data_IF_259247029980
#
_entry.id   IF_259247029980
#
_cell.length_a   1.000
_cell.length_b   1.000
_cell.length_c   1.000
_cell.angle_alpha   90.00
_cell.angle_beta   90.00
_cell.angle_gamma   90.00
#
_symmetry.space_group_name_H-M   'P 1'
#
loop_
_entity.id
_entity.type
_entity.pdbx_description
1 polymer ?
#
# COMPACT_ATOMS: atom_id res chain seq x y z
N UNK A 1 4.65 27.21 -16.04
CA UNK A 1 5.19 27.29 -14.68
C UNK A 1 3.75 26.76 -13.77
N UNK A 2 3.67 25.60 -13.06
CA UNK A 2 2.30 25.76 -12.44
C UNK A 2 1.92 26.71 -11.81
N UNK A 3 0.72 27.03 -10.98
CA UNK A 3 0.44 28.71 -10.07
C UNK A 3 0.40 27.70 -9.14
N UNK A 4 0.39 26.48 -8.63
CA UNK A 4 0.38 25.71 -7.62
C UNK A 4 1.49 24.74 -7.50
N UNK A 5 1.62 24.47 -5.79
CA UNK A 5 3.02 24.01 -5.41
C UNK A 5 2.81 22.15 -5.76
N UNK A 6 1.28 21.83 -5.14
CA UNK A 6 0.57 20.25 -5.35
C UNK A 6 -0.76 20.56 -5.80
N UNK A 7 -0.80 19.44 -6.51
CA UNK A 7 -2.47 19.33 -7.13
C UNK A 7 -2.99 18.01 -6.46
N UNK A 8 -4.35 18.16 -6.00
CA UNK A 8 -4.94 17.24 -5.45
C UNK A 8 -6.16 16.88 -6.22
N UNK A 9 -6.65 15.81 -6.62
CA UNK A 9 -7.84 14.96 -7.07
C UNK A 9 -8.37 14.16 -6.34
N UNK A 10 -9.57 14.30 -5.82
CA UNK A 10 -10.25 13.34 -5.56
C UNK A 10 -11.12 12.79 -6.93
N UNK A 11 -11.47 11.56 -6.87
CA UNK A 11 -12.03 11.52 -8.29
C UNK A 11 -13.15 10.24 -8.07
N UNK A 12 -14.76 10.76 -7.58
CA UNK A 12 -15.71 9.58 -7.66
C UNK A 12 -15.77 8.41 -8.86
N UNK A 13 -16.09 7.52 -8.64
CA UNK A 13 -15.88 6.33 -9.34
C UNK A 13 -15.07 4.61 -8.80
N UNK A 14 -15.23 4.18 -10.09
CA UNK A 14 -14.81 2.77 -9.32
C UNK A 14 -13.40 2.23 -9.60
N UNK A 15 -12.79 2.25 -9.10
CA UNK A 15 -11.32 1.55 -9.20
C UNK A 15 -11.16 0.61 -9.65
N UNK A 16 -12.15 -0.17 -10.39
CA UNK A 16 -11.34 -1.40 -10.75
C UNK A 16 -11.81 -1.02 -12.65
N UNK A 17 -11.74 0.52 -12.92
CA UNK A 17 -11.76 1.17 -14.24
C UNK A 17 -11.31 2.30 -14.25
N UNK A 18 -9.73 1.85 -14.03
CA UNK A 18 -8.36 3.55 -14.06
C UNK A 18 -8.43 3.75 -15.67
N UNK A 19 -9.11 3.65 -16.31
CA UNK A 19 -8.68 3.37 -17.77
C UNK A 19 -8.11 5.48 -18.48
N UNK A 20 -9.16 6.08 -17.40
CA UNK A 20 -9.05 7.67 -17.39
C UNK A 20 -7.50 8.39 -17.04
N UNK A 21 -6.52 6.94 -16.46
CA UNK A 21 -5.46 7.70 -16.18
C UNK A 21 -4.42 7.02 -17.15
N UNK A 22 -3.55 7.99 -17.30
CA UNK A 22 -2.44 7.66 -18.53
C UNK A 22 -1.35 6.43 -18.00
N UNK A 23 -0.41 5.78 -18.91
CA UNK A 23 0.34 4.91 -18.37
C UNK A 23 1.62 5.98 -17.73
N UNK A 24 1.96 4.85 -16.51
CA UNK A 24 3.43 4.96 -15.76
C UNK A 24 3.64 6.66 -15.39
N UNK A 25 2.28 7.39 -15.13
CA UNK A 25 2.06 8.85 -14.50
C UNK A 25 2.06 8.62 -13.11
N UNK A 26 1.81 7.62 -12.08
CA UNK A 26 2.23 7.54 -10.39
C UNK A 26 3.32 7.01 -10.27
N UNK A 27 3.83 7.48 -9.12
CA UNK A 27 5.08 6.89 -8.55
C UNK A 27 4.97 6.31 -7.49
N UNK A 28 3.77 6.63 -6.55
CA UNK A 28 3.53 5.79 -5.57
C UNK A 28 2.15 5.32 -4.93
N UNK A 29 1.96 4.35 -5.00
CA UNK A 29 0.23 3.82 -4.62
C UNK A 29 0.18 3.81 -2.84
N UNK A 30 -0.66 3.92 -2.34
CA UNK A 30 -0.38 3.98 -0.82
C UNK A 30 -2.18 3.55 -0.55
N UNK A 31 -2.77 2.24 0.05
CA UNK A 31 -4.06 2.00 0.12
C UNK A 31 -4.25 0.84 0.58
N UNK A 32 -5.92 0.85 1.23
CA UNK A 32 -6.34 0.01 1.70
C UNK A 32 -7.35 -1.11 1.25
N UNK A 33 -7.55 -1.90 0.34
CA UNK A 33 -8.79 -2.15 -0.27
C UNK A 33 -9.74 -3.02 0.92
N UNK A 34 -10.88 -3.04 0.72
CA UNK A 34 -11.87 -3.59 1.24
C UNK A 34 -11.64 -4.91 1.83
N UNK A 35 -11.89 -5.58 3.11
CA UNK A 35 -10.99 -6.61 4.02
C UNK A 35 -12.11 -8.13 3.68
N UNK A 36 -12.52 -7.96 2.43
CA UNK A 36 -13.69 -9.20 1.71
C UNK A 36 -15.28 -8.56 2.52
N UNK A 37 -15.90 -9.70 3.11
CA UNK A 37 -17.10 -9.29 3.91
C UNK A 37 -17.14 -8.89 5.60
N UNK A 38 -15.55 -8.87 6.38
CA UNK A 38 -15.16 -8.54 7.64
C UNK A 38 -15.82 -7.19 8.06
N UNK A 39 -15.90 -6.13 7.10
CA UNK A 39 -16.71 -4.87 7.56
C UNK A 39 -17.88 -4.36 6.64
N UNK A 40 -18.63 -3.92 7.32
CA UNK A 40 -19.67 -3.77 6.44
C UNK A 40 -19.72 -2.18 5.66
N UNK A 41 -19.43 -1.58 4.42
CA UNK A 41 -19.67 -0.73 4.04
C UNK A 41 -20.51 -0.37 3.91
N UNK A 42 -20.70 1.14 3.16
CA UNK A 42 -22.64 1.73 3.07
C UNK A 42 -22.79 0.48 1.44
N UNK A 43 -24.26 0.59 1.75
CA UNK A 43 -24.70 0.35 0.27
C UNK A 43 -24.78 1.36 -1.01
N UNK A 44 -24.03 0.17 -1.78
CA UNK A 44 -23.90 0.96 -3.29
C UNK A 44 -23.65 0.09 -4.13
N UNK A 45 -23.62 -0.23 -5.45
CA UNK A 45 -23.72 -1.04 -6.49
C UNK A 45 -22.99 -1.71 -6.97
N UNK A 46 -22.00 -1.28 -6.77
CA UNK A 46 -20.00 -1.12 -7.00
C UNK A 46 -19.34 -1.52 -5.63
N UNK A 47 -20.29 -1.52 -4.63
CA UNK A 47 -19.05 -2.29 -3.35
C UNK A 47 -18.68 -3.09 -3.39
N UNK A 48 -16.98 -3.46 -3.45
CA UNK A 48 -16.28 -4.81 -3.75
C UNK A 48 -16.72 -5.33 -2.20
N UNK A 49 -16.84 -4.58 -0.94
CA UNK A 49 -17.00 -5.05 0.04
C UNK A 49 -18.42 -6.04 0.51
N UNK A 50 -19.12 -6.59 -0.16
CA UNK A 50 -20.80 -7.13 -0.38
C UNK A 50 -20.47 -7.90 -1.39
N UNK A 51 -19.44 -8.50 -2.20
CA UNK A 51 -19.24 -9.87 -3.01
C UNK A 51 -19.16 -10.48 -1.90
N UNK A 52 -19.94 -12.06 -2.33
CA UNK A 52 -19.50 -12.87 -0.94
C UNK A 52 -18.95 -14.32 -1.31
N UNK A 53 -19.13 -14.11 -2.81
CA UNK A 53 -17.76 -14.94 -2.87
C UNK A 53 -16.72 -14.51 -3.35
N UNK A 54 -15.12 -15.23 -2.25
CA UNK A 54 -13.46 -15.09 -2.10
C UNK A 54 -13.33 -14.70 -3.65
N UNK A 55 -13.33 -16.15 -4.16
CA UNK A 55 -12.72 -15.78 -5.37
C UNK A 55 -12.67 -14.86 -6.42
N UNK A 56 -14.16 -14.43 -6.86
CA UNK A 56 -14.49 -13.44 -7.31
C UNK A 56 -14.12 -12.16 -6.70
N UNK A 57 -14.26 -11.84 -5.39
CA UNK A 57 -13.55 -11.05 -5.12
C UNK A 57 -12.16 -10.64 -5.19
N UNK A 58 -11.13 -11.46 -4.75
CA UNK A 58 -10.07 -11.94 -6.06
C UNK A 58 -9.99 -11.31 -7.08
N UNK A 59 -10.87 -11.43 -7.66
CA UNK A 59 -10.57 -11.61 -9.32
C UNK A 59 -10.88 -10.36 -9.85
N UNK A 60 -11.85 -9.70 -8.62
CA UNK A 60 -12.77 -8.19 -8.87
C UNK A 60 -11.01 -7.32 -8.38
N UNK A 61 -10.06 -7.35 -7.22
CA UNK A 61 -9.08 -6.60 -7.25
C UNK A 61 -7.92 -7.09 -7.25
N UNK A 62 -7.79 -7.73 -8.33
CA UNK A 62 -6.84 -8.27 -9.72
C UNK A 62 -7.29 -7.30 -10.87
N UNK A 63 -8.43 -7.04 -11.17
CA UNK A 63 -8.60 -5.78 -11.58
C UNK A 63 -7.64 -4.51 -11.95
N UNK A 64 -8.25 -4.24 -10.65
CA UNK A 64 -7.39 -2.99 -9.85
C UNK A 64 -5.95 -2.65 -9.74
N UNK A 65 -5.73 -4.16 -9.65
CA UNK A 65 -3.87 -4.18 -9.46
C UNK A 65 -3.06 -4.05 -10.81
N UNK A 66 -3.81 -4.87 -12.03
CA UNK A 66 -3.80 -4.33 -13.24
C UNK A 66 -4.29 -3.24 -14.00
N UNK A 67 -4.64 -2.44 -13.11
CA UNK A 67 -4.57 -1.05 -13.57
C UNK A 67 -3.59 -0.40 -12.51
N UNK A 68 -2.70 -0.61 -11.53
CA UNK A 68 -1.75 -0.36 -10.57
C UNK A 68 -0.88 0.03 -11.32
N UNK A 69 -0.27 -1.42 -11.68
CA UNK A 69 0.73 -1.87 -12.62
C UNK A 69 0.74 -1.50 -13.75
N UNK A 70 0.44 -1.34 -14.46
CA UNK A 70 -0.11 0.11 -15.83
C UNK A 70 0.74 1.34 -15.45
N UNK A 71 -0.65 1.72 -14.69
CA UNK A 71 -0.39 3.45 -13.92
C UNK A 71 0.77 3.99 -13.30
N UNK A 72 1.80 3.23 -12.96
CA UNK A 72 2.84 2.93 -12.02
C UNK A 72 3.99 3.36 -12.74
N UNK A 73 4.87 3.89 -12.97
CA UNK A 73 6.24 4.60 -13.46
C UNK A 73 6.75 3.36 -13.30
N UNK A 74 7.97 3.17 -13.83
CA UNK A 74 9.09 1.44 -13.63
C UNK A 74 9.72 1.99 -12.50
N UNK A 75 9.68 1.08 -11.38
CA UNK A 75 10.45 1.20 -10.33
C UNK A 75 8.98 1.57 -9.37
N UNK A 76 8.19 2.34 -9.66
CA UNK A 76 6.87 2.54 -8.79
C UNK A 76 6.64 1.22 -7.96
N UNK A 77 5.99 1.89 -6.78
CA UNK A 77 5.51 0.95 -5.62
C UNK A 77 4.27 0.66 -5.15
N UNK A 78 3.33 -0.04 -5.43
CA UNK A 78 2.77 -0.59 -4.59
C UNK A 78 2.18 -0.82 -3.41
N UNK A 79 2.07 -0.21 -2.27
CA UNK A 79 2.21 0.05 -0.96
C UNK A 79 0.42 -0.62 -0.57
N UNK A 80 -0.08 -2.09 -0.04
CA UNK A 80 -1.43 -2.07 0.15
C UNK A 80 -1.06 -2.55 1.56
N UNK A 81 -2.04 -1.70 2.40
CA UNK A 81 -2.11 -2.49 4.06
C UNK A 81 -3.20 -3.18 3.92
N UNK A 82 -3.75 -4.29 4.52
CA UNK A 82 -4.14 -5.20 4.19
C UNK A 82 -4.06 -6.45 5.83
N UNK A 83 -5.23 -6.51 6.52
CA UNK A 83 -5.38 -7.47 7.71
C UNK A 83 -6.45 -8.72 6.73
N UNK A 84 -5.71 -10.16 7.71
CA UNK A 84 -6.57 -11.45 7.26
C UNK A 84 -7.94 -11.23 7.91
N UNK A 85 -8.55 -11.82 6.76
CA UNK A 85 -10.13 -12.30 7.66
C UNK A 85 -10.09 -12.98 8.37
N UNK A 86 -10.46 -13.17 9.61
CA UNK A 86 -10.75 -13.95 10.76
C UNK A 86 -12.47 -14.40 10.67
N UNK A 87 -12.94 -15.74 10.46
CA UNK A 87 -14.57 -15.93 10.55
C UNK A 87 -14.67 -16.71 11.42
N UNK A 88 -15.32 -16.14 12.60
CA UNK A 88 -16.25 -16.38 13.39
C UNK A 88 -17.10 -17.77 13.70
N UNK A 89 -16.47 -18.84 14.52
CA UNK A 89 -16.76 -19.88 14.82
C UNK A 89 -18.49 -20.05 14.96
N UNK A 90 -18.85 -18.94 15.62
CA UNK A 90 -20.48 -18.67 15.63
C UNK A 90 -21.38 -18.70 14.10
N UNK A 91 -20.25 -17.88 13.44
CA UNK A 91 -21.33 -17.52 11.67
C UNK A 91 -20.91 -18.84 10.51
N UNK A 92 -19.81 -19.59 10.79
CA UNK A 92 -19.42 -19.99 10.12
C UNK A 92 -18.85 -21.83 10.22
N UNK A 93 -19.58 -22.07 11.86
CA UNK A 93 -19.47 -23.47 12.66
C UNK A 93 -18.14 -23.50 12.78
N UNK A 94 -16.65 -23.17 12.17
CA UNK A 94 -15.74 -23.23 12.85
C UNK A 94 -14.67 -21.94 12.73
N UNK A 95 -13.68 -21.56 13.34
CA UNK A 95 -12.63 -20.89 13.17
C UNK A 95 -11.58 -20.78 12.05
N UNK A 96 -11.96 -19.89 11.04
CA UNK A 96 -10.79 -19.95 10.07
C UNK A 96 -10.59 -18.65 10.03
N UNK A 97 -9.21 -18.64 9.57
CA UNK A 97 -8.50 -17.51 8.77
C UNK A 97 -8.20 -17.19 7.42
N UNK A 98 -8.63 -16.53 6.79
CA UNK A 98 -8.51 -16.44 4.96
C UNK A 98 -7.66 -15.95 5.12
N UNK A 99 -6.36 -15.99 4.50
CA UNK A 99 -4.72 -15.30 4.78
C UNK A 99 -4.94 -14.41 3.25
N UNK A 100 -5.92 -13.01 3.45
CA UNK A 100 -5.66 -11.96 2.34
C UNK A 100 -4.94 -11.49 1.97
N UNK A 101 -3.95 -11.47 2.59
CA UNK A 101 -2.33 -10.49 2.42
C UNK A 101 -1.50 -11.35 1.42
N UNK A 102 -1.70 -13.17 1.85
CA UNK A 102 -1.04 -13.92 0.74
C UNK A 102 -1.55 -13.39 -0.60
N UNK A 103 -2.77 -13.72 -0.45
CA UNK A 103 -3.76 -13.97 -2.04
C UNK A 103 -3.45 -12.63 -2.73
N UNK A 104 -3.57 -11.36 -2.24
CA UNK A 104 -2.85 -10.20 -2.86
C UNK A 104 -1.58 -9.97 -3.46
N UNK A 105 -0.85 -10.62 -2.35
CA UNK A 105 0.79 -10.83 -2.81
C UNK A 105 0.74 -11.79 -3.84
N UNK A 106 0.30 -12.91 -4.26
CA UNK A 106 -0.17 -13.62 -5.22
C UNK A 106 -0.43 -12.87 -6.85
N UNK A 107 -1.42 -12.55 -6.60
CA UNK A 107 -1.95 -11.89 -7.53
C UNK A 107 -1.26 -10.80 -8.13
N UNK A 108 -0.44 -10.19 -7.08
CA UNK A 108 -0.11 -8.97 -8.03
C UNK A 108 1.36 -9.56 -8.79
N UNK A 109 1.99 -10.46 -7.78
CA UNK A 109 3.16 -11.23 -8.52
C UNK A 109 2.73 -12.26 -9.70
N UNK A 110 1.74 -12.74 -10.01
CA UNK A 110 0.89 -12.88 -11.04
C UNK A 110 0.66 -11.31 -12.43
N UNK A 111 0.07 -10.67 -11.93
CA UNK A 111 0.50 -9.70 -12.98
C UNK A 111 1.90 -9.50 -13.14
N UNK A 112 2.88 -9.39 -12.25
CA UNK A 112 4.00 -8.77 -12.70
C UNK A 112 4.96 -7.56 -11.83
N UNK A 113 4.36 -7.74 -11.13
CA UNK A 113 4.83 -7.54 -9.54
C UNK A 113 6.44 -7.79 -8.97
N UNK A 114 7.05 -7.44 -8.46
CA UNK A 114 8.20 -7.93 -7.97
C UNK A 114 7.25 -7.68 -6.13
N UNK A 115 7.67 -8.85 -5.58
CA UNK A 115 7.50 -9.09 -4.01
C UNK A 115 8.35 -8.00 -3.26
N UNK A 116 8.42 -7.05 -2.48
CA UNK A 116 9.62 -7.22 -1.28
C UNK A 116 9.12 -7.42 0.19
N UNK A 117 9.88 -7.71 0.93
CA UNK A 117 9.77 -7.52 2.33
C UNK A 117 8.69 -6.96 2.93
N UNK A 118 7.36 -7.39 3.46
CA UNK A 118 6.53 -6.93 4.28
C UNK A 118 6.93 -6.11 5.67
N UNK A 119 5.99 -4.65 5.84
CA UNK A 119 6.53 -4.50 6.97
C UNK A 119 4.98 -5.06 7.53
N UNK A 120 5.32 -5.35 9.04
CA UNK A 120 4.21 -5.78 10.20
C UNK A 120 4.10 -5.05 11.20
N UNK A 121 2.50 -4.76 10.27
CA UNK A 121 1.90 -3.59 11.44
C UNK A 121 1.09 -3.87 12.91
N UNK A 122 1.93 -3.95 14.00
CA UNK A 122 1.09 -4.33 15.37
C UNK A 122 0.16 -3.49 16.27
N UNK A 123 -1.01 -3.83 15.57
CA UNK A 123 -1.88 -2.57 15.98
C UNK A 123 -2.41 -2.95 17.57
N UNK A 124 -1.66 -2.51 18.21
CA UNK A 124 -2.03 -2.77 19.52
C UNK A 124 -3.25 -2.23 20.45
N UNK A 125 -4.05 -1.65 20.09
CA UNK A 125 -5.63 -1.42 20.59
C UNK A 125 -6.73 -2.32 19.74
N UNK A 126 -6.26 -3.00 18.91
CA UNK A 126 -7.81 -4.16 17.68
C UNK A 126 -7.61 -5.51 19.20
N UNK A 127 -6.62 -5.81 19.90
CA UNK A 127 -6.43 -6.89 21.16
C UNK A 127 -7.81 -6.03 21.75
N UNK A 128 -7.73 -4.90 22.38
CA UNK A 128 -9.12 -4.79 23.40
C UNK A 128 -10.49 -4.66 23.14
N UNK A 129 -10.36 -4.22 21.98
CA UNK A 129 -12.04 -4.48 21.00
C UNK A 129 -12.26 -6.08 21.24
N UNK A 130 -12.03 -6.60 20.47
CA UNK A 130 -12.04 -7.90 20.28
C UNK A 130 -12.60 -8.46 21.90
N UNK A 131 -11.87 -8.02 22.76
CA UNK A 131 -11.86 -8.64 24.43
C UNK A 131 -13.41 -7.94 25.13
N UNK A 132 -13.36 -6.98 24.90
CA UNK A 132 -14.57 -6.36 25.34
C UNK A 132 -15.88 -7.22 25.36
N UNK A 133 -16.53 -7.68 24.47
CA UNK A 133 -17.99 -8.89 24.80
C UNK A 133 -17.79 -9.59 25.84
N UNK A 134 -17.09 -9.67 27.40
CA UNK A 134 -17.26 -10.31 28.13
C UNK A 134 -16.06 -11.18 28.24
N UNK A 135 -14.96 -11.93 27.31
CA UNK A 135 -14.31 -12.55 27.83
C UNK A 135 -12.72 -12.30 27.61
N UNK A 136 -11.67 -12.01 28.04
CA UNK A 136 -10.27 -11.59 28.02
C UNK A 136 -9.38 -12.71 27.39
N UNK A 137 -10.53 -14.13 27.05
CA UNK A 137 -9.69 -15.28 26.13
C UNK A 137 -10.60 -15.95 24.81
N UNK A 138 -9.65 -16.06 23.96
CA UNK A 138 -10.70 -16.54 22.97
C UNK A 138 -10.26 -18.07 23.15
N UNK A 139 -11.39 -18.80 23.55
CA UNK A 139 -11.57 -20.21 24.20
C UNK A 139 -11.28 -20.26 25.63
N UNK A 140 -11.04 -21.19 26.17
CA UNK A 140 -11.14 -21.75 27.66
C UNK A 140 -9.70 -20.98 28.49
N UNK A 141 -9.30 -20.26 29.17
CA UNK A 141 -7.70 -19.86 29.11
C UNK A 141 -7.12 -20.34 29.99
N UNK A 142 -6.05 -20.75 29.99
CA UNK A 142 -4.85 -21.97 30.34
C UNK A 142 -4.97 -23.09 29.84
N UNK A 143 -6.10 -23.41 28.89
CA UNK A 143 -5.84 -24.76 28.14
C UNK A 143 -5.54 -24.74 26.94
N UNK A 144 -4.95 -25.86 26.61
CA UNK A 144 -4.30 -25.75 24.96
C UNK A 144 -5.63 -25.44 24.28
N UNK A 145 -5.25 -25.61 23.47
CA UNK A 145 -6.64 -25.06 21.76
C UNK A 145 -6.42 -23.61 22.11
N UNK A 146 -6.32 -22.77 22.82
CA UNK A 146 -6.90 -21.67 22.63
C UNK A 146 -6.72 -20.85 21.21
N UNK A 147 -7.38 -19.67 21.05
CA UNK A 147 -7.05 -19.62 19.35
C UNK A 147 -6.25 -17.74 19.60
N UNK A 148 -5.27 -17.89 18.91
CA UNK A 148 -4.44 -16.80 18.99
C UNK A 148 -5.37 -15.67 18.00
N UNK A 149 -5.28 -14.08 18.70
CA UNK A 149 -5.67 -12.96 18.43
C UNK A 149 -4.95 -12.64 16.98
N UNK A 150 -5.61 -12.41 16.15
CA UNK A 150 -5.26 -11.10 14.97
C UNK A 150 -5.15 -9.85 15.17
N UNK A 151 -3.47 -9.37 15.79
CA UNK A 151 -3.31 -8.26 16.39
C UNK A 151 -2.15 -7.58 15.07
N UNK A 152 -2.17 -8.26 14.47
CA UNK A 152 -1.37 -7.51 13.85
C UNK A 152 -2.14 -7.11 11.85
N UNK A 153 -1.40 -6.28 10.63
CA UNK A 153 -1.95 -6.23 9.93
C UNK A 153 -0.56 -6.20 8.91
N UNK A 154 -0.98 -6.30 7.58
CA UNK A 154 0.33 -6.48 6.75
C UNK A 154 0.55 -5.48 5.62
N UNK A 155 1.69 -4.75 5.80
CA UNK A 155 1.83 -3.57 4.77
C UNK A 155 2.43 -4.43 3.61
N UNK A 156 1.71 -4.55 2.61
CA UNK A 156 2.67 -5.41 1.60
C UNK A 156 3.35 -4.38 0.61
N UNK A 157 4.46 -4.45 0.06
CA UNK A 157 5.03 -4.29 -0.95
C UNK A 157 5.28 -4.52 -2.00
N UNK A 158 5.11 -4.15 -3.14
CA UNK A 158 5.21 -4.49 -4.83
C UNK A 158 6.00 -3.65 -5.22
N UNK A 159 6.58 -3.89 -6.12
CA UNK A 159 7.26 -2.78 -7.18
C UNK A 159 7.06 -3.30 -8.26
N UNK A 160 6.53 -2.25 -9.12
CA UNK A 160 7.13 -2.04 -10.96
C UNK A 160 8.51 -2.65 -11.23
N UNK A 161 8.51 -3.71 -11.94
CA UNK A 161 10.02 -4.02 -12.28
C UNK A 161 10.03 -2.58 -13.63
N UNK A 162 11.60 -2.50 -13.64
CA UNK A 162 12.35 -1.15 -14.47
C UNK A 162 13.32 -0.96 -13.71
N UNK A 163 13.71 0.17 -14.43
CA UNK A 163 15.28 0.73 -13.25
C UNK A 163 14.72 1.36 -12.50
N UNK A 164 15.70 2.05 -11.58
CA UNK A 164 15.64 3.29 -10.61
C UNK A 164 15.49 4.60 -11.20
N UNK A 165 14.47 5.11 -10.41
CA UNK A 165 14.19 6.90 -10.59
C UNK A 165 15.53 7.50 -10.76
N UNK A 166 15.95 8.49 -11.10
CA UNK A 166 16.82 9.67 -11.26
C UNK A 166 16.05 10.81 -11.07
N UNK A 167 15.83 11.01 -9.87
CA UNK A 167 15.62 12.14 -8.68
C UNK A 167 16.19 13.35 -9.02
N UNK A 168 16.26 14.62 -9.20
CA UNK A 168 16.96 16.10 -9.48
C UNK A 168 18.00 15.92 -8.00
N UNK A 169 18.38 16.98 -7.76
CA UNK A 169 19.07 16.85 -6.80
C UNK A 169 18.42 17.86 -5.50
N UNK A 170 17.58 18.51 -5.98
CA UNK A 170 16.27 19.07 -5.38
C UNK A 170 15.57 18.38 -4.59
N UNK A 171 14.84 17.66 -5.86
CA UNK A 171 14.01 16.83 -4.79
C UNK A 171 14.54 15.51 -4.21
N UNK A 172 15.88 15.25 -4.45
CA UNK A 172 16.58 14.66 -3.21
C UNK A 172 16.77 14.90 -1.98
N UNK A 173 17.28 17.17 -2.04
CA UNK A 173 16.93 17.42 -1.07
C UNK A 173 16.03 17.54 0.34
N UNK A 174 15.14 18.14 -0.77
CA UNK A 174 13.79 17.87 -0.28
C UNK A 174 12.82 16.94 0.17
N UNK A 175 13.25 16.04 -0.14
CA UNK A 175 12.94 14.49 0.39
C UNK A 175 13.62 13.60 1.35
N UNK A 176 14.50 14.33 1.67
CA UNK A 176 15.65 13.40 3.43
C UNK A 176 14.59 13.46 4.28
N UNK A 177 14.65 12.41 4.69
CA UNK A 177 14.25 11.91 6.16
C UNK A 177 15.54 12.10 6.93
N UNK A 178 15.21 12.53 8.16
CA UNK A 178 16.58 12.94 9.23
C UNK A 178 16.36 11.67 9.96
N UNK A 179 17.76 11.38 10.75
CA UNK A 179 18.37 10.28 10.57
C UNK A 179 17.75 9.73 11.85
N UNK A 180 16.98 10.16 12.70
CA UNK A 180 15.73 9.73 13.62
C UNK A 180 14.71 8.70 13.10
N UNK A 181 13.91 9.83 12.40
CA UNK A 181 12.85 8.75 11.44
C UNK A 181 13.49 8.03 10.60
N UNK A 182 14.60 8.03 10.03
CA UNK A 182 15.23 6.74 8.85
C UNK A 182 15.09 5.58 9.89
N UNK A 183 16.04 5.73 11.03
CA UNK A 183 16.21 4.58 12.01
C UNK A 183 15.20 3.83 12.30
N UNK A 184 13.69 5.00 12.99
CA UNK A 184 12.72 4.33 13.65
C UNK A 184 12.05 3.74 12.12
N UNK A 185 11.51 4.09 10.70
CA UNK A 185 10.79 4.22 10.35
C UNK A 185 11.51 2.91 9.29
N UNK A 186 12.76 2.74 8.88
CA UNK A 186 13.22 1.71 7.89
C UNK A 186 13.12 0.33 8.90
N UNK A 187 12.10 -0.09 9.87
CA UNK A 187 11.83 -1.66 10.53
C UNK A 187 11.05 -2.44 9.98
N UNK A 188 11.24 -3.47 10.05
CA UNK A 188 9.91 -4.30 9.45
C UNK A 188 8.66 -5.17 10.13
N UNK A 189 8.77 -4.21 11.76
CA UNK A 189 7.96 -4.23 12.55
C UNK A 189 7.57 -2.90 12.66
N UNK A 190 6.37 -2.28 12.79
CA UNK A 190 5.84 -1.62 13.11
C UNK A 190 4.66 -1.18 14.25
N UNK A 191 4.94 -0.30 15.60
CA UNK A 191 4.20 0.34 16.74
C UNK A 191 3.16 1.13 16.29
N UNK A 192 1.97 1.23 15.62
CA UNK A 192 1.14 2.37 15.62
C UNK A 192 0.15 2.13 15.81
N UNK A 193 -0.57 2.97 16.83
CA UNK A 193 -1.89 3.02 16.74
C UNK A 193 -3.08 2.90 16.08
N UNK A 194 -4.23 2.10 16.35
CA UNK A 194 -4.77 1.85 15.34
C UNK A 194 -5.93 3.03 14.90
N UNK A 195 -6.49 3.79 14.05
CA UNK A 195 -7.22 5.12 13.82
C UNK A 195 -8.86 4.73 14.08
N UNK A 196 -9.40 5.72 14.58
CA UNK A 196 -10.87 5.74 15.10
C UNK A 196 -11.61 5.17 14.07
N UNK A 197 -12.55 4.46 14.73
CA UNK A 197 -13.37 3.74 13.28
C UNK A 197 -14.78 4.89 13.04
N UNK A 198 -14.77 5.84 14.02
CA UNK A 198 -16.17 6.52 14.04
C UNK A 198 -16.94 7.20 12.92
N UNK A 199 -15.77 7.59 11.75
CA UNK A 199 -16.07 8.27 10.48
C UNK A 199 -16.20 7.03 9.23
N UNK A 200 -15.07 6.47 9.51
CA UNK A 200 -15.14 5.16 8.48
C UNK A 200 -14.47 3.54 9.22
N UNK A 201 -15.63 2.52 8.60
CA UNK A 201 -15.37 0.96 9.40
C UNK A 201 -14.16 0.81 9.36
N UNK A 202 -13.14 1.10 8.44
CA UNK A 202 -11.65 0.50 8.21
C UNK A 202 -10.45 1.55 8.24
N UNK A 203 -10.41 2.63 8.76
CA UNK A 203 -9.30 3.64 8.52
C UNK A 203 -7.81 3.03 9.11
N UNK A 204 -7.00 3.46 8.32
CA UNK A 204 -6.02 3.48 9.02
C UNK A 204 -4.95 4.97 9.42
N UNK A 205 -4.32 4.39 10.22
CA UNK A 205 -3.54 5.71 10.82
C UNK A 205 -2.95 7.06 10.19
N UNK A 206 -3.43 8.08 9.91
CA UNK A 206 -2.52 9.27 9.10
C UNK A 206 -1.21 8.92 9.12
N UNK A 207 0.07 8.95 9.98
CA UNK A 207 1.24 8.56 10.77
C UNK A 207 1.65 7.21 9.75
N UNK A 208 1.01 6.60 9.66
CA UNK A 208 1.14 5.87 8.84
C UNK A 208 1.29 5.76 7.19
N UNK A 209 -0.14 6.57 6.76
CA UNK A 209 0.02 6.85 5.26
C UNK A 209 1.56 7.98 5.11
N UNK A 210 1.40 9.07 5.91
CA UNK A 210 2.68 10.15 6.92
C UNK A 210 4.28 9.25 5.85
N UNK A 211 4.46 8.29 7.25
CA UNK A 211 5.62 7.53 6.94
C UNK A 211 5.89 6.98 5.10
N UNK A 212 4.90 5.80 4.71
CA UNK A 212 5.13 5.27 3.49
C UNK A 212 5.29 6.22 2.32
N UNK A 213 4.88 7.34 2.34
CA UNK A 213 5.02 8.43 1.44
C UNK A 213 5.80 9.17 1.40
N UNK A 214 6.73 9.40 2.75
CA UNK A 214 8.26 10.27 2.87
C UNK A 214 8.86 9.05 2.63
N UNK A 215 8.80 7.80 3.21
CA UNK A 215 10.01 6.70 2.32
C UNK A 215 10.37 6.11 1.14
N UNK A 216 8.73 5.94 0.18
CA UNK A 216 8.92 5.41 -1.02
C UNK A 216 8.51 6.66 -2.06
N UNK A 217 8.41 7.93 -1.53
CA UNK A 217 8.24 8.62 -2.77
C UNK A 217 9.29 10.08 -2.80
N UNK A 218 9.42 11.06 -3.51
CA UNK A 218 10.08 11.91 -3.53
C UNK A 218 9.24 13.62 -3.42
N UNK A 219 9.56 13.88 -3.23
CA UNK A 219 9.02 15.66 -3.27
C UNK A 219 8.47 16.09 -5.29
N UNK A 220 7.26 16.53 -4.82
CA UNK A 220 6.44 16.19 -6.34
C UNK A 220 5.99 15.00 -6.56
N UNK A 221 6.12 14.22 -6.22
CA UNK A 221 5.47 12.89 -7.00
C UNK A 221 4.25 12.65 -6.91
N UNK A 222 3.33 11.83 -7.29
CA UNK A 222 2.23 11.77 -7.27
C UNK A 222 2.19 10.39 -7.09
N UNK A 223 0.81 10.88 -5.79
CA UNK A 223 0.90 9.29 -5.60
C UNK A 223 -0.48 9.14 -4.96
N UNK A 224 -1.11 7.86 -5.86
CA UNK A 224 -2.64 7.34 -5.75
C UNK A 224 -2.72 6.33 -4.73
N UNK A 225 -4.56 6.77 -4.44
CA UNK A 225 -5.05 5.72 -3.29
C UNK A 225 -6.40 5.21 -3.79
N UNK A 226 -6.75 4.30 -4.70
CA UNK A 226 -7.66 3.71 -5.55
C UNK A 226 -9.22 3.21 -4.28
N UNK A 227 -8.81 3.16 -3.06
CA UNK A 227 -9.71 3.05 -2.23
C UNK A 227 -9.86 4.51 -1.11
N UNK A 228 -9.72 5.07 -1.34
CA UNK A 228 -9.29 6.52 -0.72
C UNK A 228 -10.68 6.79 0.38
N UNK A 229 -11.53 6.15 0.54
CA UNK A 229 -12.36 6.50 1.98
C UNK A 229 -12.21 7.65 2.36
N UNK A 230 -12.12 8.15 3.23
CA UNK A 230 -11.93 9.66 4.18
C UNK A 230 -10.50 10.16 3.63
N UNK A 231 -9.93 10.47 2.69
CA UNK A 231 -9.07 10.72 2.06
C UNK A 231 -7.67 10.72 3.23
N UNK A 232 -7.23 9.44 3.87
CA UNK A 232 -5.84 9.85 4.75
C UNK A 232 -4.87 9.85 3.82
N UNK A 233 -4.92 9.21 2.99
CA UNK A 233 -3.54 9.13 2.10
C UNK A 233 -3.48 10.73 0.90
N UNK A 234 -4.27 10.99 0.92
CA UNK A 234 -4.09 12.76 0.08
C UNK A 234 -3.79 13.35 1.34
N UNK A 235 -4.18 13.29 2.16
CA UNK A 235 -3.90 14.35 3.52
C UNK A 235 -2.52 14.17 3.68
N UNK A 236 -2.04 12.87 3.54
CA UNK A 236 -0.46 12.71 3.90
C UNK A 236 0.32 13.23 2.78
N UNK A 237 0.13 13.29 1.93
CA UNK A 237 0.36 13.66 0.85
C UNK A 237 0.71 15.13 0.24
N UNK A 238 -0.35 16.11 0.77
CA UNK A 238 -0.74 17.61 1.30
C UNK A 238 0.77 17.88 2.41
N UNK A 239 0.53 16.93 3.49
CA UNK A 239 1.55 17.21 4.16
C UNK A 239 2.56 17.36 3.65
N UNK A 240 3.60 16.41 3.12
CA UNK A 240 4.31 15.88 2.49
C UNK A 240 4.97 16.76 0.64
N UNK A 241 4.13 17.28 0.60
CA UNK A 241 4.42 18.52 -0.47
C UNK A 241 4.63 16.92 -2.01
N UNK A 242 3.33 16.21 -2.28
CA UNK A 242 3.26 15.20 -3.17
C UNK A 242 1.46 15.18 -3.65
N UNK A 243 2.02 15.21 -4.86
CA UNK A 243 0.60 14.98 -5.60
C UNK A 243 0.02 14.22 -5.16
N UNK A 244 -1.75 14.02 -5.59
CA UNK A 244 -2.32 13.05 -5.28
C UNK A 244 -3.47 12.97 -5.95
N UNK A 245 -3.90 11.36 -6.11
CA UNK A 245 -5.31 11.12 -6.71
C UNK A 245 -5.66 10.54 -5.46
N UNK A 246 -7.06 10.88 -5.58
CA UNK A 246 -7.95 9.40 -4.50
C UNK A 246 -9.15 9.24 -5.31
N UNK A 247 -9.83 7.84 -5.56
CA UNK A 247 -10.65 7.18 -5.92
C UNK A 247 -11.49 6.88 -4.85
N UNK A 248 -12.86 7.01 -4.99
CA UNK A 248 -13.49 6.45 -3.76
C UNK A 248 -15.29 6.46 -4.37
N UNK A 249 -15.98 5.29 -4.62
CA UNK A 249 -17.03 4.87 -5.27
C UNK A 249 -18.04 5.33 -4.67
N UNK A 250 -17.89 5.76 -2.66
CA UNK A 250 -19.47 6.49 -2.31
C UNK A 250 -19.29 7.86 -2.44
N UNK A 251 -20.43 8.36 -3.01
CA UNK A 251 -20.42 9.96 -3.06
C UNK A 251 -20.32 10.44 -1.49
N UNK A 252 -20.92 10.14 -0.57
CA UNK A 252 -20.96 10.54 1.07
C UNK A 252 -19.74 10.56 1.26
N UNK A 253 -18.44 9.04 1.37
CA UNK A 253 -17.14 9.31 1.62
C UNK A 253 -16.51 10.01 0.80
N UNK A 254 -16.67 10.52 -0.65
CA UNK A 254 -16.03 11.72 -1.28
C UNK A 254 -16.36 13.15 -0.48
N UNK A 255 -17.61 13.07 0.28
CA UNK A 255 -17.89 14.51 0.89
C UNK A 255 -17.12 14.81 2.40
N UNK A 256 -17.46 13.57 2.87
CA UNK A 256 -16.22 13.47 3.84
C UNK A 256 -14.79 14.03 4.01
N UNK A 257 -14.04 13.25 2.97
CA UNK A 257 -12.97 13.67 1.99
C UNK A 257 -12.84 14.79 1.82
N UNK A 258 -13.55 15.33 0.95
CA UNK A 258 -13.21 17.02 0.90
C UNK A 258 -13.17 17.95 1.62
N UNK A 259 -14.09 17.66 2.93
CA UNK A 259 -14.58 18.52 4.23
C UNK A 259 -13.09 18.19 4.76
N UNK A 260 -12.77 16.96 5.02
CA UNK A 260 -11.07 16.67 6.06
C UNK A 260 -10.29 17.22 5.31
N UNK A 261 -9.82 17.26 3.73
CA UNK A 261 -9.18 17.82 3.11
C UNK A 261 -8.99 19.15 3.27
N UNK A 262 -10.02 19.78 3.22
CA UNK A 262 -10.36 21.50 3.23
C UNK A 262 -9.93 21.85 4.88
N UNK A 263 -10.26 20.81 5.84
CA UNK A 263 -10.26 21.47 7.02
C UNK A 263 -8.81 20.85 7.91
N UNK A 264 -7.99 20.06 7.25
CA UNK A 264 -6.83 19.23 8.05
C UNK A 264 -5.62 19.53 6.92
N UNK A 265 -5.79 19.90 5.78
CA UNK A 265 -4.84 20.15 5.06
C UNK A 265 -4.09 21.53 5.33
N UNK A 266 -3.22 22.10 4.33
CA UNK A 266 -2.26 23.13 4.75
C UNK A 266 -3.32 24.44 4.86
N UNK A 267 -2.60 25.57 4.97
CA UNK A 267 -3.90 26.58 4.68
C UNK A 267 -3.80 27.44 3.69
N UNK A 268 -4.73 28.38 3.30
CA UNK A 268 -4.89 29.34 2.30
C UNK A 268 -3.48 30.10 1.52
N UNK A 269 -2.32 29.47 2.05
CA UNK A 269 -1.09 30.55 1.81
C UNK A 269 -0.39 29.65 1.25
N UNK A 270 -0.54 28.00 1.06
CA UNK A 270 -0.13 27.58 0.58
C UNK A 270 -0.40 27.37 -1.06
N UNK A 271 0.16 27.05 -1.99
CA UNK A 271 -0.08 26.69 -3.16
C UNK A 271 -0.92 25.62 -3.56
N UNK A 272 -1.71 24.82 -2.98
CA UNK A 272 -2.53 23.97 -2.89
C UNK A 272 -3.53 24.26 -3.78
N UNK A 273 -3.69 23.42 -5.05
CA UNK A 273 -5.27 23.12 -5.78
C UNK A 273 -5.96 21.55 -5.33
N UNK A 274 -6.92 21.51 -4.99
CA UNK A 274 -7.80 20.93 -4.41
C UNK A 274 -8.84 20.54 -5.77
N UNK A 275 -8.99 19.31 -6.34
CA UNK A 275 -10.13 19.06 -7.48
C UNK A 275 -11.47 18.11 -7.11
N UNK A 276 -12.45 18.31 -7.40
CA UNK A 276 -13.22 16.96 -7.09
C UNK A 276 -13.93 16.95 -8.54
N UNK A 277 -13.92 15.72 -8.73
CA UNK A 277 -13.82 15.10 -10.71
C UNK A 277 -15.30 14.04 -10.07
N UNK A 278 -15.73 13.68 -11.54
CA UNK A 278 -16.61 12.02 -11.58
C UNK A 278 -15.70 11.72 -13.00
N UNK A 279 -15.80 10.19 -12.71
CA UNK A 279 -14.92 9.28 -13.46
C UNK A 279 -15.57 9.26 -15.09
N UNK A 280 -16.24 8.94 -15.14
CA UNK A 280 -17.35 9.05 -16.34
C UNK A 280 -17.22 10.32 -17.37
N UNK A 281 -16.90 11.55 -16.34
CA UNK A 281 -16.98 12.79 -17.70
C UNK A 281 -15.50 12.56 -17.58
N UNK A 282 -14.52 12.52 -17.14
CA UNK A 282 -12.58 11.66 -17.53
C UNK A 282 -12.63 10.93 -18.81
N UNK A 283 -13.48 9.96 -18.40
CA UNK A 283 -13.68 8.97 -19.79
C UNK A 283 -14.47 9.64 -21.16
N UNK A 284 -15.69 10.11 -21.15
CA UNK A 284 -16.44 10.68 -21.86
C UNK A 284 -14.74 11.91 -22.57
N UNK A 285 -14.03 12.41 -21.91
CA UNK A 285 -13.34 13.46 -22.43
C UNK A 285 -12.03 13.01 -22.96
N UNK A 286 -11.52 11.57 -22.29
CA UNK A 286 -10.73 11.16 -23.44
C UNK A 286 -11.03 10.34 -24.63
N UNK A 287 -12.03 10.07 -24.77
CA UNK A 287 -12.75 9.53 -26.01
C UNK A 287 -12.87 10.72 -27.11
N UNK A 288 -12.84 11.96 -26.34
CA UNK A 288 -13.72 13.25 -27.88
C UNK A 288 -11.97 13.80 -27.50
N UNK A 289 -10.57 12.95 -27.56
CA UNK A 289 -9.36 13.65 -27.57
C UNK A 289 -9.34 15.47 -27.15
N UNK A 290 -10.01 15.49 -26.63
CA UNK A 290 -10.16 16.76 -25.68
C UNK A 290 -8.70 17.36 -25.15
N UNK A 291 -7.75 18.16 -25.97
CA UNK A 291 -6.36 18.38 -25.46
C UNK A 291 -6.61 19.04 -24.08
N UNK A 292 -7.51 19.83 -23.44
CA UNK A 292 -7.93 20.89 -22.05
C UNK A 292 -8.49 19.63 -21.07
N UNK A 293 -8.13 18.46 -21.34
CA UNK A 293 -8.67 17.49 -20.27
C UNK A 293 -7.42 16.77 -20.13
N UNK A 294 -7.11 16.12 -21.25
CA UNK A 294 -5.32 15.65 -21.18
C UNK A 294 -4.31 16.45 -20.26
N UNK A 295 -4.21 18.00 -21.03
CA UNK A 295 -3.28 18.93 -20.10
C UNK A 295 -3.56 18.94 -18.37
N UNK A 296 -4.67 18.66 -18.30
CA UNK A 296 -4.93 18.86 -16.96
C UNK A 296 -4.92 17.35 -15.74
N UNK A 297 -4.18 16.62 -16.66
CA UNK A 297 -4.13 14.96 -16.01
C UNK A 297 -2.30 15.02 -15.61
N UNK A 298 -1.42 15.46 -16.09
CA UNK A 298 -0.36 15.41 -16.11
C UNK A 298 0.22 15.84 -14.79
N UNK A 299 0.68 15.60 -13.99
CA UNK A 299 1.28 15.35 -12.86
C UNK A 299 2.32 15.70 -12.67
N UNK A 300 3.13 15.62 -13.89
CA UNK A 300 4.93 15.49 -14.00
C UNK A 300 4.84 16.38 -15.13
N UNK A 301 5.15 17.45 -14.70
CA UNK A 301 5.82 18.23 -15.78
C UNK A 301 7.35 18.16 -16.11
N UNK A 302 7.38 16.80 -16.27
CA UNK A 302 9.37 15.67 -16.52
C UNK A 302 8.86 15.07 -17.10
N UNK A 303 8.77 14.87 -18.51
CA UNK A 303 8.87 14.28 -19.77
C UNK A 303 10.36 13.69 -19.33
N UNK A 304 10.43 12.57 -19.46
CA UNK A 304 11.92 11.55 -19.18
C UNK A 304 11.68 11.37 -20.82
N UNK A 305 12.65 11.44 -21.66
CA UNK A 305 12.48 10.87 -22.89
C UNK A 305 12.91 9.29 -22.66
N UNK A 306 12.15 8.51 -23.94
CA UNK A 306 12.55 7.33 -23.83
C UNK A 306 14.00 7.51 -24.43
N UNK A 307 15.34 6.79 -24.04
CA UNK A 307 16.21 6.56 -24.49
C UNK A 307 15.89 5.36 -24.45
N UNK A 308 15.68 4.52 -25.48
CA UNK A 308 15.97 3.14 -25.91
C UNK A 308 17.40 2.53 -25.93
N UNK A 309 17.78 1.87 -24.70
CA UNK A 309 18.81 1.34 -24.90
C UNK A 309 19.35 0.32 -24.49
N UNK A 310 19.63 -0.40 -25.13
CA UNK A 310 20.15 -2.03 -25.68
C UNK A 310 20.89 -2.50 -24.26
N UNK A 311 20.61 -3.19 -23.54
CA UNK A 311 21.70 -3.85 -22.30
C UNK A 311 21.59 -4.94 -22.33
N UNK A 312 22.68 -5.57 -23.25
CA UNK A 312 22.92 -6.97 -23.39
C UNK A 312 23.02 -7.62 -21.60
N UNK A 313 22.91 -8.22 -21.30
CA UNK A 313 23.08 -9.43 -20.39
C UNK A 313 24.90 -9.23 -20.30
N UNK A 314 25.45 -9.14 -19.00
CA UNK A 314 26.84 -9.28 -18.53
C UNK A 314 26.50 -10.78 -18.44
N UNK A 315 27.27 -11.24 -19.82
CA UNK A 315 27.99 -12.36 -19.61
C UNK A 315 29.04 -12.53 -18.43
N UNK A 316 29.21 -12.77 -17.24
CA UNK A 316 30.19 -12.91 -16.36
C UNK A 316 29.70 -13.53 -15.18
N UNK A 317 28.74 -15.02 -14.91
CA UNK A 317 28.28 -15.36 -13.81
C UNK A 317 28.50 -17.05 -14.30
N UNK A 318 29.63 -17.68 -14.72
CA UNK A 318 29.75 -18.89 -15.26
C UNK A 318 31.46 -19.09 -15.35
N UNK A 319 32.36 -18.92 -13.73
CA UNK A 319 33.55 -19.10 -13.68
C UNK A 319 33.91 -18.85 -12.26
N UNK A 320 33.04 -19.51 -11.13
CA UNK A 320 32.93 -19.94 -9.77
C UNK A 320 32.66 -21.16 -9.44
N UNK A 321 33.03 -22.24 -9.76
CA UNK A 321 32.02 -23.68 -9.14
C UNK A 321 33.24 -24.87 -9.67
N UNK A 322 34.53 -24.49 -10.15
CA UNK A 322 35.07 -25.69 -9.93
C UNK A 322 36.81 -25.30 -9.74
N UNK A 323 36.74 -25.66 -8.66
CA UNK A 323 38.14 -25.92 -7.78
C UNK A 323 38.27 -26.35 -6.01
N UNK A 324 38.03 -27.30 -5.66
CA UNK A 324 38.67 -27.41 -5.06
C UNK A 324 38.14 -29.02 -4.10
N UNK A 325 38.30 -30.15 -5.12
CA UNK A 325 38.25 -31.48 -4.25
C UNK A 325 39.69 -31.64 -4.37
N UNK A 326 40.49 -31.81 -3.01
CA UNK A 326 41.31 -32.80 -2.76
C UNK A 326 42.04 -32.09 -1.26
N UNK A 327 42.23 -32.85 0.11
CA UNK A 327 42.85 -32.63 0.85
C UNK A 327 42.13 -33.57 1.87
N UNK A 328 42.07 -34.73 2.14
CA UNK A 328 42.15 -35.42 3.08
C UNK A 328 43.37 -36.12 4.10
N UNK A 329 43.15 -35.38 5.53
CA UNK A 329 43.77 -36.14 6.42
C UNK A 329 43.59 -35.52 7.85
N UNK A 330 43.10 -36.54 8.75
CA UNK A 330 44.19 -36.38 10.21
C UNK A 330 42.72 -35.95 11.08
N UNK A 331 42.33 -36.84 11.50
CA UNK A 331 41.55 -37.01 13.00
C UNK A 331 42.95 -37.48 13.98
N UNK A 332 43.22 -36.23 15.09
CA UNK A 332 43.20 -37.67 16.22
C UNK A 332 42.08 -37.28 17.13
N UNK A 333 41.91 -38.13 17.98
CA UNK A 333 41.08 -38.74 19.14
C UNK A 333 41.35 -37.91 20.63
N UNK A 334 40.33 -38.13 21.17
CA UNK A 334 40.29 -37.92 22.89
C UNK A 334 41.57 -38.30 23.64
N UNK A 335 41.69 -37.62 25.23
CA UNK A 335 40.76 -38.15 26.26
C UNK A 335 40.47 -37.10 27.40
N UNK A 336 39.28 -37.48 27.79
CA UNK A 336 39.63 -37.60 29.56
C UNK A 336 38.56 -36.46 30.39
N UNK A 337 37.49 -37.02 31.07
CA UNK A 337 36.77 -36.96 31.96
C UNK A 337 37.59 -35.96 32.79
N UNK A 338 36.54 -34.95 33.52
CA UNK A 338 36.04 -35.21 34.95
C UNK A 338 35.04 -34.59 35.38
N UNK A 339 34.19 -34.86 36.36
CA UNK A 339 33.08 -34.73 37.48
C UNK A 339 33.80 -33.57 38.28
N UNK A 340 32.92 -32.79 38.94
CA UNK A 340 32.61 -31.98 40.00
C UNK A 340 31.44 -30.86 39.90
N UNK A 341 30.28 -31.43 40.74
CA UNK A 341 29.65 -31.29 42.25
C UNK A 341 29.83 -29.19 42.11
N UNK A 342 28.80 -29.02 42.22
CA UNK A 342 27.88 -28.29 43.47
C UNK A 342 26.99 -27.74 43.08
#
# INVERSE_FOLDING_TARGET
MTKYKTIHRLIQGDARDLSFMEDESIHLIVTSPPYWILKRYREHPGQMGHIEDYEKFIEELSKIWQHCHRILVPGGRLVCVVGDVCLSRRRFGRHVVVPLHADIAVSCRKIGFDNLNPIIWYKIASATYEVNNGTKFFGKPYEPNAIIKNDIEFILMQRKSGGYRKPTMEQRRLSMIDKKDYHAWFQQIWNIHGASTKNHPAPFPLELAYRLIRMFSFYGDAVLDPFCGTGTTMLAAMKTDRNSIGVEIDPEYCQIALKRLRREGPTLFDDIKLEFLKAEKLKDASKKNDPNVASNMDPSAHRVHPHASQFAEPENVRRAGEKQERGEQGIPSHPGEEKSKV
#
